data_IF_017639856323
#
_entry.id   IF_017639856323
#
_cell.length_a   1.000
_cell.length_b   1.000
_cell.length_c   1.000
_cell.angle_alpha   90.00
_cell.angle_beta   90.00
_cell.angle_gamma   90.00
#
_symmetry.space_group_name_H-M   'P 1'
#
loop_
_entity.id
_entity.type
_entity.pdbx_description
1 polymer ?
#
# COMPACT_ATOMS: atom_id res chain seq x y z
N UNK A 1 -22.38 2.53 0.56
CA UNK A 1 -21.43 2.14 0.43
C UNK A 1 -20.05 2.70 0.82
N UNK A 2 -19.33 2.41 0.95
CA UNK A 2 -18.16 3.01 1.61
C UNK A 2 -17.05 3.53 0.99
N UNK A 3 -15.57 3.67 0.89
CA UNK A 3 -15.07 4.69 -0.12
C UNK A 3 -14.10 3.02 -0.56
N UNK A 4 -13.44 2.56 0.79
CA UNK A 4 -13.08 0.81 0.38
C UNK A 4 -13.76 0.55 -0.12
N UNK A 5 -15.05 -0.22 -0.10
CA UNK A 5 -15.97 -0.64 -0.81
C UNK A 5 -15.74 -0.56 -2.36
N UNK A 6 -16.20 0.76 -2.90
CA UNK A 6 -15.87 1.50 -3.48
C UNK A 6 -14.47 1.38 -4.43
N UNK A 7 -13.87 1.83 -3.90
CA UNK A 7 -12.01 1.15 -4.37
C UNK A 7 -11.76 -0.48 -5.07
N UNK A 8 -12.22 -1.00 -3.97
CA UNK A 8 -12.18 -2.35 -3.74
C UNK A 8 -13.31 -2.83 -5.11
N UNK A 9 -14.53 -2.62 -5.28
CA UNK A 9 -15.20 -2.91 -6.26
C UNK A 9 -14.28 -3.06 -7.83
N UNK A 10 -14.20 -1.26 -7.92
CA UNK A 10 -13.75 -1.01 -9.10
C UNK A 10 -12.52 -1.87 -9.55
N UNK A 11 -11.74 -2.30 -9.15
CA UNK A 11 -10.61 -3.05 -8.94
C UNK A 11 -10.24 -3.95 -9.15
N UNK A 12 -11.38 -5.06 -8.37
CA UNK A 12 -11.84 -6.43 -8.65
C UNK A 12 -12.67 -6.88 -10.44
N UNK A 13 -12.87 -5.48 -10.21
CA UNK A 13 -13.90 -5.42 -11.64
C UNK A 13 -13.07 -5.77 -12.65
N UNK A 14 -12.27 -4.55 -12.88
CA UNK A 14 -11.55 -4.21 -14.12
C UNK A 14 -10.09 -4.29 -13.90
N UNK A 15 -9.12 -4.34 -12.95
CA UNK A 15 -7.48 -4.57 -12.57
C UNK A 15 -7.61 -6.06 -12.41
N UNK A 16 -7.81 -7.23 -12.67
CA UNK A 16 -7.98 -8.48 -12.54
C UNK A 16 -6.23 -8.78 -12.94
N UNK A 17 -5.29 -9.32 -11.92
CA UNK A 17 -3.75 -10.07 -12.13
C UNK A 17 -3.05 -9.03 -12.34
N UNK A 18 -1.68 -9.00 -11.91
CA UNK A 18 -0.13 -7.90 -11.81
C UNK A 18 -0.01 -7.30 -13.24
N UNK A 19 -0.09 -7.64 -14.38
CA UNK A 19 -0.38 -7.70 -16.20
C UNK A 19 -0.95 -6.34 -16.18
N UNK A 20 -2.42 -6.29 -15.52
CA UNK A 20 -3.71 -5.21 -15.54
C UNK A 20 -3.64 -4.36 -14.02
N UNK A 21 -2.78 -4.14 -14.07
CA UNK A 21 -2.40 -3.16 -12.49
C UNK A 21 -2.95 -1.59 -12.97
N UNK A 22 -3.63 -0.77 -12.03
CA UNK A 22 -3.53 0.76 -11.89
C UNK A 22 -2.70 1.54 -11.22
N UNK A 23 -2.28 2.74 -11.32
CA UNK A 23 -1.75 3.60 -10.37
C UNK A 23 -2.75 4.29 -10.03
N UNK A 24 -1.62 4.52 -8.80
CA UNK A 24 -2.56 5.14 -7.42
C UNK A 24 -3.06 6.97 -8.13
N UNK A 25 -2.27 7.32 -8.69
CA UNK A 25 -2.83 8.62 -9.52
C UNK A 25 -4.24 8.46 -10.39
N UNK A 26 -4.07 7.46 -11.27
CA UNK A 26 -4.90 6.94 -11.98
C UNK A 26 -6.44 6.57 -10.91
N UNK A 27 -6.19 5.73 -10.25
CA UNK A 27 -7.19 5.58 -9.11
C UNK A 27 -7.83 6.70 -8.53
N UNK A 28 -6.80 7.72 -8.41
CA UNK A 28 -7.67 9.44 -7.97
C UNK A 28 -8.32 10.07 -8.54
N UNK A 29 -7.81 9.97 -9.76
CA UNK A 29 -9.09 10.26 -10.88
C UNK A 29 -10.36 9.70 -11.01
N UNK A 30 -10.12 8.65 -10.88
CA UNK A 30 -11.82 7.71 -11.08
C UNK A 30 -12.53 7.86 -9.60
N UNK A 31 -11.45 8.40 -8.04
CA UNK A 31 -12.38 9.00 -7.08
C UNK A 31 -11.48 10.00 -6.83
N UNK A 32 -11.84 11.21 -7.42
CA UNK A 32 -11.63 12.77 -7.05
C UNK A 32 -12.05 13.03 -5.71
N UNK A 33 -12.45 12.26 -4.52
CA UNK A 33 -12.59 12.79 -2.98
C UNK A 33 -11.33 12.57 -2.16
N UNK A 34 -10.68 11.33 -2.99
CA UNK A 34 -9.22 11.00 -2.28
C UNK A 34 -8.16 11.83 -2.64
N UNK A 35 -8.01 12.66 -1.85
CA UNK A 35 -7.50 13.93 -2.38
C UNK A 35 -5.42 13.64 -2.53
N UNK A 36 -4.95 12.89 -2.02
CA UNK A 36 -3.35 12.07 -1.56
C UNK A 36 -3.08 10.39 -1.85
N UNK A 37 -2.18 10.34 -2.53
CA UNK A 37 -1.29 9.56 -2.49
C UNK A 37 -1.07 8.65 -1.07
N UNK A 38 -1.08 9.42 0.26
CA UNK A 38 -0.97 8.66 1.49
C UNK A 38 -2.65 8.21 1.65
N UNK A 39 -3.70 9.24 1.39
CA UNK A 39 -4.83 8.55 1.20
C UNK A 39 -5.26 7.21 0.35
N UNK A 40 -4.70 7.42 -0.30
CA UNK A 40 -5.06 6.12 -1.65
C UNK A 40 -4.41 4.54 -0.67
N UNK A 41 -3.37 4.84 -0.22
CA UNK A 41 -2.50 3.85 0.52
C UNK A 41 -3.10 3.43 1.58
N UNK A 42 -3.87 4.11 2.15
CA UNK A 42 -4.19 4.06 3.42
C UNK A 42 -5.91 3.04 3.37
N UNK A 43 -6.18 3.92 2.24
CA UNK A 43 -7.74 2.80 1.32
C UNK A 43 -7.47 1.66 0.96
N UNK A 44 -6.28 1.18 0.59
CA UNK A 44 -5.71 0.36 -0.12
C UNK A 44 -5.78 -1.05 0.68
N UNK A 45 -4.89 -0.12 2.04
CA UNK A 45 -4.52 -1.15 3.55
C UNK A 45 -5.10 -1.40 3.86
N UNK A 46 -6.40 -0.40 4.44
CA UNK A 46 -7.81 -1.10 5.17
C UNK A 46 -8.74 -2.07 4.62
N UNK A 47 -8.53 -1.93 3.04
CA UNK A 47 -9.22 -3.43 2.09
C UNK A 47 -8.08 -4.16 2.72
N UNK A 48 -6.93 -4.44 2.41
CA UNK A 48 -5.92 -5.71 2.70
C UNK A 48 -6.53 -5.97 4.57
N UNK A 49 -6.10 -5.61 4.93
CA UNK A 49 -6.88 -5.64 6.51
C UNK A 49 -8.08 -6.01 6.70
N UNK A 50 -9.12 -5.46 6.08
CA UNK A 50 -10.84 -5.84 6.50
C UNK A 50 -10.74 -7.48 6.06
N UNK A 51 -11.37 -8.28 6.55
CA UNK A 51 -11.58 -9.83 6.24
C UNK A 51 -13.15 -10.28 5.16
N UNK A 52 -13.94 -8.90 5.28
CA UNK A 52 -15.11 -8.59 4.85
C UNK A 52 -14.76 -8.88 2.96
N UNK A 53 -13.28 -8.64 2.71
CA UNK A 53 -12.86 -8.57 1.49
C UNK A 53 -12.49 -9.59 0.82
N UNK A 54 -12.79 -10.41 0.07
CA UNK A 54 -12.56 -11.78 -0.40
C UNK A 54 -11.64 -11.67 -1.26
N UNK A 55 -10.87 -10.89 -1.64
CA UNK A 55 -10.13 -11.11 -2.64
C UNK A 55 -8.66 -9.95 -2.15
N UNK A 56 -7.73 -10.43 -2.01
CA UNK A 56 -6.35 -9.53 -1.80
C UNK A 56 -6.46 -8.90 -2.71
N UNK A 57 -5.94 -7.51 -2.45
CA UNK A 57 -5.38 -5.86 -3.80
C UNK A 57 -3.50 -6.22 -3.64
N UNK A 58 -3.11 -6.51 -4.66
CA UNK A 58 -1.62 -6.70 -4.91
C UNK A 58 -1.69 -5.49 -5.39
N UNK A 59 0.00 -4.90 -4.70
CA UNK A 59 0.90 -3.60 -5.56
C UNK A 59 2.16 -4.05 -5.49
N UNK A 60 2.67 -3.44 -6.80
CA UNK A 60 4.38 -3.08 -7.22
C UNK A 60 4.45 -2.13 -7.22
N UNK A 61 5.60 -1.67 -6.39
CA UNK A 61 6.08 -0.05 -6.14
C UNK A 61 7.25 -0.24 -7.22
N UNK A 62 7.65 1.24 -7.28
CA UNK A 62 8.38 1.90 -7.91
C UNK A 62 7.12 2.55 -9.32
N UNK A 63 7.93 3.23 -10.53
CA UNK A 63 7.39 4.48 -11.17
C UNK A 63 6.40 3.36 -12.32
N UNK A 64 5.91 2.34 -12.41
CA UNK A 64 5.51 1.51 -13.13
C UNK A 64 4.82 0.38 -12.35
N UNK A 65 4.80 0.82 -11.44
CA UNK A 65 3.94 0.35 -9.83
C UNK A 65 2.47 0.45 -10.13
N UNK A 66 1.39 -0.41 -9.31
CA UNK A 66 0.16 -0.05 -9.10
C UNK A 66 -0.68 -0.92 -8.86
N UNK A 67 -1.84 -0.91 -8.29
CA UNK A 67 -2.56 -2.18 -7.84
C UNK A 67 -3.44 -2.63 -8.62
N UNK A 68 -3.41 -4.06 -7.84
CA UNK A 68 -3.84 -5.09 -8.76
C UNK A 68 -5.35 -6.24 -7.73
N UNK A 69 -6.46 -7.11 -8.19
CA UNK A 69 -6.97 -8.49 -7.34
C UNK A 69 -6.02 -9.10 -7.95
N UNK A 70 -5.31 -9.79 -6.83
CA UNK A 70 -4.56 -10.93 -6.87
C UNK A 70 -5.28 -12.31 -7.37
N UNK A 71 -4.95 -13.40 -8.62
CA UNK A 71 -5.34 -14.47 -9.02
C UNK A 71 -4.46 -15.35 -8.76
N UNK A 72 -3.81 -15.09 -7.93
CA UNK A 72 -2.59 -16.27 -7.49
C UNK A 72 -1.77 -15.82 -6.26
N UNK A 73 -1.64 -16.94 -5.54
CA UNK A 73 -0.65 -16.56 -4.23
C UNK A 73 0.64 -16.48 -4.32
N UNK A 74 1.39 -16.57 -5.40
CA UNK A 74 2.33 -15.72 -5.59
C UNK A 74 2.27 -14.52 -5.68
N UNK A 75 1.85 -13.71 -6.22
CA UNK A 75 1.42 -12.18 -6.12
C UNK A 75 1.03 -11.99 -4.95
N UNK A 76 0.48 -12.50 -3.62
CA UNK A 76 0.00 -12.15 -2.27
C UNK A 76 1.46 -12.28 -1.52
N UNK A 77 1.93 -13.52 -1.95
CA UNK A 77 3.31 -13.65 -1.37
C UNK A 77 4.47 -12.66 -1.88
N UNK A 78 4.77 -11.97 -3.08
CA UNK A 78 5.58 -10.66 -3.39
C UNK A 78 5.00 -9.85 -2.75
N UNK A 79 3.93 -9.31 -2.11
CA UNK A 79 3.20 -8.25 -1.55
C UNK A 79 3.54 -8.44 -0.03
N UNK A 80 3.51 -9.77 0.30
CA UNK A 80 3.74 -9.94 1.97
C UNK A 80 5.35 -9.33 2.18
N UNK A 81 6.38 -10.21 0.77
CA UNK A 81 7.89 -10.12 1.12
C UNK A 81 7.96 -8.67 0.96
N UNK A 82 7.80 -8.08 0.32
CA UNK A 82 7.21 -6.19 -0.13
C UNK A 82 7.39 -5.54 1.54
N UNK A 83 6.42 -6.03 2.08
CA UNK A 83 6.11 -5.72 3.73
C UNK A 83 7.00 -6.15 4.69
N UNK A 84 7.36 -7.27 4.37
CA UNK A 84 8.40 -7.86 5.47
C UNK A 84 10.03 -7.11 5.52
N UNK A 85 10.21 -6.83 4.13
CA UNK A 85 11.11 -6.07 3.84
C UNK A 85 11.56 -4.99 4.07
N UNK A 86 10.33 -3.84 3.74
CA UNK A 86 10.16 -2.81 4.14
C UNK A 86 9.92 -2.57 6.06
N UNK A 87 9.69 -3.91 6.38
CA UNK A 87 10.04 -3.71 8.12
C UNK A 87 11.28 -4.24 8.59
N UNK A 88 11.45 -4.83 8.21
CA UNK A 88 13.05 -5.16 8.32
C UNK A 88 14.30 -3.73 8.01
N UNK A 89 14.26 -3.23 6.99
CA UNK A 89 14.89 -1.91 6.58
C UNK A 89 14.64 -1.15 7.85
N UNK A 90 13.09 -0.56 8.49
CA UNK A 90 12.60 0.32 9.66
C UNK A 90 13.59 -0.44 11.01
N UNK A 91 13.28 -1.32 11.31
CA UNK A 91 14.10 -1.97 12.28
C UNK A 91 15.48 -1.85 12.41
N UNK A 92 16.56 -1.91 11.23
CA UNK A 92 17.30 -1.64 11.39
C UNK A 92 17.72 -0.54 10.89
N UNK A 93 16.84 0.58 10.79
CA UNK A 93 17.21 1.74 10.65
C UNK A 93 16.89 2.16 12.39
N UNK A 94 15.99 1.73 13.30
CA UNK A 94 15.41 2.45 14.64
C UNK A 94 16.71 1.82 15.43
N UNK A 95 17.74 0.72 15.23
CA UNK A 95 18.68 -0.06 16.07
C UNK A 95 20.26 1.41 15.74
N UNK A 96 20.13 2.12 14.67
CA UNK A 96 20.80 3.61 14.55
C UNK A 96 20.38 4.54 15.21
N UNK A 97 19.60 4.70 15.67
CA UNK A 97 18.96 5.98 16.18
C UNK A 97 19.24 5.26 18.14
N UNK A 98 19.75 4.26 18.41
CA UNK A 98 20.07 3.82 19.81
C UNK A 98 21.80 4.74 19.71
N UNK A 99 22.26 4.75 18.45
CA UNK A 99 23.99 5.41 18.74
C UNK A 99 23.43 7.10 18.71
N UNK A 100 22.52 7.84 18.83
CA UNK A 100 22.51 8.87 19.05
C UNK A 100 22.01 9.55 20.31
N UNK A 101 22.63 8.72 21.60
CA UNK A 101 22.08 9.74 22.51
C UNK A 101 22.65 11.15 22.92
N UNK A 102 23.10 11.91 21.74
CA UNK A 102 23.02 13.27 22.52
C UNK A 102 21.86 14.11 21.79
N UNK A 103 21.16 14.42 22.54
CA UNK A 103 20.01 15.55 22.47
C UNK A 103 21.24 16.55 23.19
N UNK A 104 21.41 17.55 22.46
CA UNK A 104 21.67 18.65 22.75
C UNK A 104 20.80 19.41 22.78
N UNK A 105 20.07 19.52 23.52
CA UNK A 105 19.67 20.73 23.78
C UNK A 105 19.87 22.26 23.66
N UNK A 106 19.85 23.01 22.87
CA UNK A 106 20.04 24.09 22.40
C UNK A 106 19.46 24.76 23.49
N UNK A 107 20.23 25.44 24.51
CA UNK A 107 20.27 26.38 25.22
C UNK A 107 19.84 27.55 24.66
N UNK A 108 18.43 28.15 24.90
CA UNK A 108 18.37 29.77 24.17
C UNK A 108 17.96 30.61 25.42
#
# INVERSE_FOLDING_TARGET
MCIEEQVYNFIVTNHIGKENMVKNRQLRVYFPQIKSDKAMRKIIENIRFNPDFKYFIGSVSGSKGGYYACTLKSEIQETKNSYMHRAMQMLENSKKFESKEVIEYAEC
#
